data_IF_403106544008
#
_entry.id   IF_403106544008
#
_cell.length_a   1.000
_cell.length_b   1.000
_cell.length_c   1.000
_cell.angle_alpha   90.00
_cell.angle_beta   90.00
_cell.angle_gamma   90.00
#
_symmetry.space_group_name_H-M   'P 1'
#
loop_
_entity.id
_entity.type
_entity.pdbx_description
1 polymer ?
#
# COMPACT_ATOMS: atom_id res chain seq x y z
N UNK A 1 16.39 -58.06 48.65
CA UNK A 1 17.13 -57.65 46.95
C UNK A 1 15.53 -56.86 46.80
N UNK A 2 15.73 -55.45 46.74
CA UNK A 2 14.53 -54.41 46.64
C UNK A 2 14.70 -53.71 45.08
N UNK A 3 14.21 -54.15 44.11
CA UNK A 3 14.47 -53.53 42.43
C UNK A 3 13.63 -51.62 42.95
N UNK A 4 14.49 -50.68 42.99
CA UNK A 4 13.92 -49.69 42.04
C UNK A 4 13.95 -49.48 41.06
N UNK A 5 12.76 -49.50 40.25
CA UNK A 5 11.90 -49.11 39.26
C UNK A 5 12.14 -47.60 39.00
N UNK A 6 12.91 -47.20 38.24
CA UNK A 6 13.10 -45.77 38.10
C UNK A 6 12.24 -45.39 36.20
N UNK A 7 11.15 -44.62 37.03
CA UNK A 7 9.84 -43.99 35.63
C UNK A 7 10.95 -42.88 34.69
N UNK A 8 10.79 -43.08 33.69
CA UNK A 8 11.79 -42.23 33.11
C UNK A 8 10.82 -41.42 32.08
N UNK A 9 10.30 -39.75 32.95
CA UNK A 9 9.11 -39.33 32.26
C UNK A 9 10.15 -38.38 31.55
N UNK A 10 9.27 -39.13 30.02
CA UNK A 10 9.78 -38.58 28.65
C UNK A 10 8.74 -37.01 28.16
N UNK A 11 9.62 -36.12 28.54
CA UNK A 11 8.48 -34.76 28.55
C UNK A 11 9.04 -34.63 26.63
N UNK A 12 7.30 -34.70 26.07
CA UNK A 12 7.59 -34.42 24.59
C UNK A 12 7.46 -32.77 24.60
N UNK A 13 8.67 -31.91 24.25
CA UNK A 13 8.98 -30.80 24.05
C UNK A 13 7.93 -30.89 22.43
N UNK A 14 6.97 -29.70 22.55
CA UNK A 14 6.25 -29.90 20.86
C UNK A 14 6.87 -28.63 20.55
N UNK A 15 7.34 -28.58 19.77
CA UNK A 15 8.17 -27.79 18.80
C UNK A 15 6.67 -26.75 18.62
N UNK A 16 6.45 -25.52 18.78
CA UNK A 16 5.35 -24.55 18.38
C UNK A 16 5.91 -24.23 16.93
N UNK A 17 5.96 -25.22 15.92
CA UNK A 17 6.10 -24.53 14.44
C UNK A 17 4.92 -23.16 14.48
N UNK A 18 5.57 -22.33 13.78
CA UNK A 18 4.87 -20.88 13.48
C UNK A 18 3.36 -21.18 12.75
N UNK A 19 2.50 -20.98 12.70
CA UNK A 19 1.51 -21.28 11.18
C UNK A 19 1.67 -20.50 10.71
N UNK A 20 1.83 -21.18 9.44
CA UNK A 20 2.25 -20.72 7.92
C UNK A 20 1.32 -19.34 8.07
N UNK A 21 1.51 -18.04 7.45
CA UNK A 21 0.60 -16.86 7.19
C UNK A 21 -0.50 -17.53 5.99
N UNK A 22 -1.32 -16.99 6.00
CA UNK A 22 -2.34 -17.43 5.31
C UNK A 22 -2.03 -16.84 4.07
N UNK A 23 -2.45 -17.48 2.94
CA UNK A 23 -1.77 -16.30 1.68
C UNK A 23 -3.14 -15.08 1.52
N UNK A 24 -2.29 -14.38 1.18
CA UNK A 24 -3.54 -13.04 0.38
C UNK A 24 -4.47 -13.71 -0.63
N UNK A 25 -5.86 -13.76 -0.15
CA UNK A 25 -6.56 -13.95 -1.36
C UNK A 25 -7.17 -12.66 -1.74
N UNK A 26 -6.61 -13.09 -3.19
CA UNK A 26 -6.82 -11.37 -3.61
C UNK A 26 -8.60 -11.17 -4.46
N UNK A 27 -9.22 -11.81 -4.41
CA UNK A 27 -10.32 -11.52 -5.47
C UNK A 27 -10.62 -11.80 -6.89
N UNK A 28 -8.65 -11.99 -7.40
CA UNK A 28 -8.85 -11.17 -9.03
C UNK A 28 -9.97 -12.09 -9.92
N UNK A 29 -10.09 -11.70 -11.25
CA UNK A 29 -10.39 -12.66 -11.99
C UNK A 29 -9.40 -13.53 -12.84
N UNK A 30 -9.74 -14.57 -13.21
CA UNK A 30 -8.90 -15.66 -13.95
C UNK A 30 -7.76 -15.49 -14.19
N UNK A 31 -7.95 -14.20 -15.54
CA UNK A 31 -7.24 -13.93 -16.40
C UNK A 31 -6.23 -12.34 -15.51
N UNK A 32 -6.35 -12.41 -14.62
CA UNK A 32 -5.22 -11.48 -14.00
C UNK A 32 -4.05 -11.87 -13.30
N UNK A 33 -3.11 -11.44 -13.28
CA UNK A 33 -1.58 -12.20 -12.39
C UNK A 33 -1.88 -12.08 -11.30
N UNK A 34 -1.15 -12.53 -10.19
CA UNK A 34 -1.28 -12.67 -9.19
C UNK A 34 -0.45 -11.00 -8.88
N UNK A 35 -0.58 -10.43 -7.97
CA UNK A 35 0.22 -9.20 -7.81
C UNK A 35 1.18 -9.72 -7.03
N UNK A 36 2.78 -9.23 -7.10
CA UNK A 36 4.02 -9.62 -6.86
C UNK A 36 4.04 -8.90 -5.31
N UNK A 37 3.67 -9.34 -4.39
CA UNK A 37 4.18 -9.07 -2.81
C UNK A 37 5.50 -9.36 -2.52
N UNK A 38 6.38 -8.28 -1.96
CA UNK A 38 7.58 -8.31 -0.98
C UNK A 38 7.60 -9.60 -0.19
N UNK A 39 8.92 -10.41 0.14
CA UNK A 39 8.77 -11.24 0.87
C UNK A 39 8.96 -10.39 2.18
N UNK A 40 9.23 -9.37 2.57
CA UNK A 40 9.60 -8.77 3.44
C UNK A 40 8.58 -7.88 4.24
N UNK A 41 7.57 -7.94 3.20
CA UNK A 41 6.18 -7.78 3.70
C UNK A 41 4.92 -8.14 3.41
N UNK A 42 4.85 -9.24 3.42
CA UNK A 42 3.81 -9.87 3.00
C UNK A 42 2.42 -9.34 3.62
N UNK A 43 1.30 -9.46 2.89
CA UNK A 43 -0.08 -9.01 3.18
C UNK A 43 -0.54 -9.81 4.20
N UNK A 44 -1.36 -8.99 5.08
CA UNK A 44 -1.99 -9.50 5.95
C UNK A 44 -3.25 -8.66 6.43
N UNK A 45 -4.25 -8.83 6.48
CA UNK A 45 -5.57 -7.68 7.39
C UNK A 45 -4.92 -6.60 8.08
N UNK A 46 -4.65 -6.77 9.03
CA UNK A 46 -3.82 -5.95 9.95
C UNK A 46 -3.33 -5.09 9.58
N UNK A 47 -2.47 -5.54 8.58
CA UNK A 47 -1.35 -4.45 7.65
C UNK A 47 -2.33 -3.29 7.04
N UNK A 48 -3.02 -4.07 6.26
CA UNK A 48 -4.05 -3.75 5.26
C UNK A 48 -5.01 -2.82 5.92
N UNK A 49 -5.70 -3.08 7.34
CA UNK A 49 -6.36 -1.88 8.19
C UNK A 49 -5.37 -0.61 8.61
N UNK A 50 -4.29 -1.38 9.00
CA UNK A 50 -3.23 -0.12 9.68
C UNK A 50 -3.53 0.65 8.18
N UNK A 51 -2.66 0.76 7.31
CA UNK A 51 -2.33 1.53 6.75
C UNK A 51 -3.60 2.53 5.55
N UNK A 52 -4.66 1.99 6.05
CA UNK A 52 -5.75 2.21 5.65
C UNK A 52 -6.46 3.41 6.45
N UNK A 53 -6.23 3.09 7.91
CA UNK A 53 -5.90 4.82 8.97
C UNK A 53 -4.78 5.41 8.61
N UNK A 54 -3.50 4.88 8.56
CA UNK A 54 -2.35 6.13 8.20
C UNK A 54 -2.91 6.47 7.31
N UNK A 55 -3.35 6.27 5.98
CA UNK A 55 -3.77 6.95 4.85
C UNK A 55 -4.71 8.23 4.65
N UNK A 56 -5.57 7.84 5.80
CA UNK A 56 -6.62 8.98 5.60
C UNK A 56 -6.10 10.11 7.25
N UNK A 57 -5.05 10.12 8.10
CA UNK A 57 -5.06 10.73 9.15
C UNK A 57 -3.55 11.60 8.57
N UNK A 58 -4.62 13.02 8.75
CA UNK A 58 -3.95 14.25 8.71
C UNK A 58 -2.87 14.53 9.41
N UNK A 59 -2.73 13.86 10.90
CA UNK A 59 -1.49 13.73 11.77
C UNK A 59 -0.02 13.42 11.27
N UNK A 60 -0.26 12.74 10.03
CA UNK A 60 0.87 12.37 9.20
C UNK A 60 1.68 13.51 8.30
N UNK A 61 1.01 14.55 8.65
CA UNK A 61 1.34 16.17 8.54
C UNK A 61 1.94 17.12 9.66
N UNK A 62 2.88 18.05 8.98
CA UNK A 62 3.08 19.20 10.14
C UNK A 62 2.30 19.94 10.45
N UNK A 63 1.55 20.02 9.81
CA UNK A 63 0.93 21.09 9.99
C UNK A 63 -0.92 20.65 10.70
N UNK A 64 -0.77 18.59 10.80
CA UNK A 64 -1.93 17.97 10.87
C UNK A 64 -3.10 18.32 9.67
N UNK A 65 -3.38 19.08 9.03
CA UNK A 65 -4.23 19.67 7.76
C UNK A 65 -4.25 18.39 6.79
N UNK A 66 -3.19 17.49 6.07
CA UNK A 66 -2.86 16.90 5.18
C UNK A 66 -2.77 15.37 5.06
N UNK A 67 -3.55 14.58 4.78
CA UNK A 67 -3.32 13.03 4.74
C UNK A 67 -3.22 12.74 3.01
N UNK A 68 -2.55 11.55 2.66
CA UNK A 68 -2.75 10.96 1.42
C UNK A 68 -3.69 11.37 0.50
N UNK A 69 -4.53 10.79 1.21
CA UNK A 69 -6.31 10.81 1.14
C UNK A 69 -6.23 12.42 0.58
N UNK A 70 -5.28 13.47 1.08
CA UNK A 70 -5.44 14.68 0.28
C UNK A 70 -5.69 14.62 -1.26
N UNK A 71 -4.27 14.52 -1.75
CA UNK A 71 -3.75 14.55 -3.05
C UNK A 71 -4.46 12.84 -3.61
N UNK A 72 -4.73 11.94 -3.17
CA UNK A 72 -4.95 10.58 -3.58
C UNK A 72 -6.78 10.40 -2.98
N UNK A 73 -7.71 11.26 -3.63
CA UNK A 73 -8.92 11.18 -3.84
C UNK A 73 -9.21 9.75 -4.08
N UNK A 74 -10.15 9.14 -3.16
CA UNK A 74 -10.69 7.88 -3.85
C UNK A 74 -11.76 8.12 -5.28
N UNK A 75 -12.53 9.46 -5.26
CA UNK A 75 -13.55 9.88 -5.72
C UNK A 75 -13.14 10.14 -7.34
N UNK A 76 -12.07 10.63 -7.32
CA UNK A 76 -10.87 10.27 -8.60
C UNK A 76 -9.86 9.80 -8.81
N UNK A 77 -10.27 8.01 -8.83
CA UNK A 77 -9.18 7.45 -9.01
C UNK A 77 -7.42 7.48 -8.73
N UNK A 78 -8.25 7.70 -7.06
CA UNK A 78 -6.86 7.59 -6.12
C UNK A 78 -5.41 8.93 -6.76
N UNK A 79 -6.27 10.05 -7.28
CA UNK A 79 -5.26 11.17 -8.00
C UNK A 79 -6.48 12.14 -7.23
N UNK A 80 -5.83 13.48 -7.51
CA UNK A 80 -6.62 15.17 -7.26
C UNK A 80 -6.89 15.61 -8.20
N UNK A 81 -7.19 15.25 -9.15
CA UNK A 81 -7.50 16.08 -11.01
C UNK A 81 -6.79 17.24 -10.92
N UNK A 82 -5.41 17.35 -10.59
CA UNK A 82 -4.65 18.64 -10.69
C UNK A 82 -3.40 18.65 -11.43
N UNK A 83 -3.65 19.63 -11.91
CA UNK A 83 -1.96 19.81 -12.90
C UNK A 83 -0.56 19.50 -11.60
N UNK A 84 -0.69 20.15 -11.18
CA UNK A 84 0.24 20.42 -9.75
C UNK A 84 -0.62 20.48 -8.80
N UNK A 85 0.05 19.26 -7.44
CA UNK A 85 -0.26 19.23 -6.81
C UNK A 85 0.24 20.13 -5.58
N UNK A 86 -0.64 20.60 -4.22
CA UNK A 86 -0.40 21.56 -3.32
C UNK A 86 0.43 20.61 -2.30
N UNK A 87 1.59 21.26 -1.78
CA UNK A 87 1.91 20.42 -0.63
C UNK A 87 1.62 21.38 0.95
N UNK A 88 2.12 20.91 1.86
CA UNK A 88 1.54 21.66 3.18
C UNK A 88 2.04 22.58 3.69
N UNK A 89 3.04 23.14 2.80
CA UNK A 89 3.61 24.54 3.54
C UNK A 89 3.35 25.44 1.99
N UNK A 90 2.38 25.14 1.04
CA UNK A 90 2.08 25.89 -0.17
C UNK A 90 2.39 25.87 -0.94
N UNK A 91 3.77 25.08 -0.99
CA UNK A 91 5.05 24.99 -1.99
C UNK A 91 3.70 23.87 -2.93
N UNK A 92 4.13 24.25 -4.24
CA UNK A 92 3.11 22.98 -5.39
C UNK A 92 4.36 21.96 -5.90
N UNK A 93 3.97 20.85 -5.91
CA UNK A 93 4.73 19.78 -6.74
C UNK A 93 4.88 19.97 -8.25
N UNK A 94 6.21 19.36 -8.60
CA UNK A 94 6.22 20.09 -10.74
C UNK A 94 5.31 19.05 -11.24
N UNK A 95 4.02 18.43 -10.99
CA UNK A 95 3.36 17.19 -11.32
C UNK A 95 1.85 17.09 -10.13
N UNK A 96 0.83 16.85 -11.14
CA UNK A 96 -0.07 16.21 -10.03
C UNK A 96 0.35 14.84 -9.65
N UNK A 97 -0.77 14.42 -8.84
CA UNK A 97 -0.66 13.06 -8.03
C UNK A 97 -0.84 12.33 -9.26
N UNK A 98 0.16 11.21 -9.17
CA UNK A 98 -0.39 9.58 -9.75
C UNK A 98 -1.44 8.59 -9.06
N UNK A 99 -2.74 8.26 -10.09
CA UNK A 99 -3.60 7.25 -9.44
C UNK A 99 -2.88 6.33 -8.76
N UNK A 100 -3.37 5.85 -7.89
CA UNK A 100 -2.87 4.67 -7.06
C UNK A 100 -3.71 3.41 -7.46
N UNK A 101 -4.90 3.60 -8.38
CA UNK A 101 -5.67 2.46 -8.80
C UNK A 101 -5.02 1.52 -9.56
N UNK A 102 -4.60 0.08 -9.07
CA UNK A 102 -3.93 -0.81 -10.08
C UNK A 102 -2.39 -0.91 -9.88
N UNK A 103 -2.01 0.11 -8.65
CA UNK A 103 -0.35 0.51 -8.26
C UNK A 103 0.35 -0.57 -8.38
N UNK A 104 -0.19 -1.56 -7.89
CA UNK A 104 0.52 -2.79 -7.65
C UNK A 104 0.81 -3.59 -8.68
N UNK A 105 0.69 -3.26 -9.65
CA UNK A 105 1.21 -3.64 -11.65
C UNK A 105 1.74 -2.47 -12.21
N UNK A 106 2.24 -1.77 -11.28
CA UNK A 106 2.57 -0.49 -12.01
C UNK A 106 4.42 -0.96 -11.79
N UNK A 107 4.53 -0.62 -13.21
CA UNK A 107 6.31 -0.90 -13.13
C UNK A 107 7.48 0.42 -12.60
N UNK A 108 6.64 1.74 -12.54
CA UNK A 108 6.79 2.90 -12.30
C UNK A 108 5.97 3.83 -11.28
N UNK A 109 6.39 3.75 -10.03
CA UNK A 109 5.93 4.28 -9.32
C UNK A 109 6.19 6.10 -8.59
N UNK A 110 6.55 6.40 -9.89
CA UNK A 110 6.62 7.98 -9.91
C UNK A 110 6.94 8.67 -11.21
N UNK A 111 6.79 9.80 -11.31
CA UNK A 111 6.94 10.43 -12.79
C UNK A 111 8.28 10.50 -13.20
N UNK A 112 8.97 10.73 -12.56
CA UNK A 112 10.48 11.26 -12.87
C UNK A 112 11.95 9.61 -12.08
N UNK A 113 11.61 9.45 -11.12
CA UNK A 113 12.46 9.02 -10.94
C UNK A 113 12.53 7.36 -10.67
N UNK A 114 12.33 7.02 -11.75
CA UNK A 114 12.19 5.18 -12.12
C UNK A 114 13.57 4.09 -10.95
N UNK A 115 13.74 4.86 -10.14
CA UNK A 115 14.82 3.96 -9.10
C UNK A 115 13.81 3.72 -7.72
N UNK A 116 12.43 3.79 -7.69
CA UNK A 116 12.20 4.03 -6.98
C UNK A 116 10.77 2.83 -7.05
N UNK A 117 10.59 1.74 -7.01
CA UNK A 117 10.23 0.57 -7.62
C UNK A 117 9.45 -0.03 -6.54
N UNK A 118 9.62 -0.06 -4.90
CA UNK A 118 8.77 -0.28 -3.87
C UNK A 118 7.65 0.67 -3.59
N UNK A 119 6.79 0.36 -3.06
CA UNK A 119 5.51 1.20 -2.64
C UNK A 119 6.05 1.87 -0.98
N UNK A 120 6.75 1.16 -0.67
CA UNK A 120 7.33 0.87 0.77
C UNK A 120 8.16 2.00 0.91
N UNK A 121 9.04 2.22 -0.30
CA UNK A 121 10.77 3.08 -0.08
C UNK A 121 9.45 4.39 -1.24
N UNK A 122 8.32 4.36 -1.92
CA UNK A 122 7.76 5.89 -2.25
C UNK A 122 7.31 6.60 -1.57
N UNK A 123 6.81 5.94 -0.58
CA UNK A 123 5.54 6.58 0.30
C UNK A 123 6.73 7.22 1.51
N UNK A 124 8.07 7.47 1.33
CA UNK A 124 8.84 8.10 2.31
C UNK A 124 8.99 9.22 1.35
N UNK A 125 8.98 9.70 0.38
CA UNK A 125 9.11 11.24 -0.31
C UNK A 125 7.92 11.99 -0.40
N UNK A 126 6.75 11.48 0.00
CA UNK A 126 5.91 12.44 0.48
C UNK A 126 5.82 12.84 1.98
N UNK A 127 6.32 11.78 2.42
CA UNK A 127 6.29 12.22 4.08
C UNK A 127 7.94 13.29 4.30
N UNK A 128 8.88 12.92 4.08
CA UNK A 128 10.29 13.45 4.29
C UNK A 128 10.26 14.07 3.17
N UNK A 129 10.44 14.36 1.48
CA UNK A 129 11.17 15.01 0.94
C UNK A 129 10.90 16.48 1.37
N UNK A 130 12.34 16.81 1.23
CA UNK A 130 12.14 18.61 1.26
C UNK A 130 11.58 19.62 0.15
N UNK A 131 11.73 19.53 -1.24
CA UNK A 131 12.31 19.90 -2.41
C UNK A 131 11.28 18.92 -3.76
N UNK A 132 9.88 19.22 -3.91
CA UNK A 132 9.20 20.46 -2.68
C UNK A 132 8.85 19.50 -1.72
N UNK A 133 8.29 20.18 -0.20
CA UNK A 133 7.73 19.67 0.66
C UNK A 133 6.44 19.36 0.40
N UNK A 134 5.99 17.99 0.58
CA UNK A 134 4.53 17.49 0.02
C UNK A 134 4.00 17.67 1.90
N UNK A 135 4.11 16.41 2.88
CA UNK A 135 3.86 15.97 4.13
C UNK A 135 4.53 16.93 5.32
N UNK A 136 6.04 17.05 4.78
CA UNK A 136 7.11 17.96 5.93
C UNK A 136 7.09 17.62 7.24
N UNK A 137 7.41 16.32 6.55
CA UNK A 137 7.60 15.49 8.08
C UNK A 137 9.04 15.46 8.27
N UNK A 138 10.56 15.52 7.42
CA UNK A 138 11.61 15.67 7.77
C UNK A 138 11.92 15.92 8.93
N UNK A 139 12.76 15.02 9.83
CA UNK A 139 13.55 15.40 11.14
C UNK A 139 12.51 15.65 11.72
N UNK A 140 11.34 14.79 11.94
CA UNK A 140 9.89 14.47 12.55
C UNK A 140 9.32 13.34 12.88
N UNK A 141 10.28 12.43 12.40
CA UNK A 141 10.16 10.71 12.72
C UNK A 141 9.84 10.43 14.06
N UNK A 142 10.40 10.96 15.69
CA UNK A 142 10.22 11.08 16.56
C UNK A 142 8.90 10.88 17.25
N UNK A 143 8.26 12.39 16.07
CA UNK A 143 6.81 12.55 16.11
C UNK A 143 6.23 11.51 15.97
N UNK A 144 6.23 10.89 15.12
CA UNK A 144 5.52 9.89 14.34
C UNK A 144 5.72 8.42 15.04
N UNK A 145 6.66 8.04 15.71
CA UNK A 145 7.07 6.64 16.42
C UNK A 145 6.43 7.29 17.72
N UNK A 146 6.27 8.65 18.08
CA UNK A 146 5.65 8.78 19.63
C UNK A 146 4.43 8.72 19.25
N UNK A 147 3.39 9.54 18.52
CA UNK A 147 2.07 8.81 18.27
C UNK A 147 1.20 7.58 18.30
N UNK A 148 2.60 6.84 17.19
CA UNK A 148 2.37 5.59 17.00
C UNK A 148 2.12 4.79 18.28
N UNK A 149 2.88 5.06 18.86
CA UNK A 149 3.16 4.75 20.00
C UNK A 149 1.85 5.09 21.45
N UNK A 150 1.92 6.03 21.63
CA UNK A 150 1.12 6.43 22.76
C UNK A 150 -0.80 6.92 21.97
N UNK A 151 -0.75 6.78 20.97
CA UNK A 151 -2.49 6.58 20.84
C UNK A 151 -2.61 5.05 20.70
N UNK A 152 -4.06 4.84 22.10
CA UNK A 152 -4.27 3.78 22.09
C UNK A 152 -4.59 2.58 20.90
N UNK A 153 -4.89 3.54 20.12
CA UNK A 153 -5.56 2.79 18.80
C UNK A 153 -4.24 2.38 17.58
N UNK A 154 -3.74 3.47 17.69
CA UNK A 154 -2.21 2.64 16.54
C UNK A 154 -1.41 2.08 17.46
N UNK A 155 -1.26 1.97 19.13
CA UNK A 155 -0.63 1.33 19.66
C UNK A 155 -0.73 -0.57 19.24
N UNK A 156 -2.28 -0.45 19.40
CA UNK A 156 -2.92 -1.64 19.35
C UNK A 156 -2.83 -2.42 18.09
N UNK A 157 -3.00 -1.26 16.83
CA UNK A 157 -3.15 -1.56 15.15
C UNK A 157 -1.54 -2.05 14.70
N UNK A 158 -0.60 -1.58 15.21
CA UNK A 158 0.70 -1.46 14.59
C UNK A 158 0.99 -2.87 15.65
N UNK A 159 0.85 -3.02 16.97
CA UNK A 159 1.40 -4.40 17.24
C UNK A 159 0.44 -5.46 16.70
N UNK A 160 -0.76 -5.35 15.93
CA UNK A 160 -1.26 -6.64 15.42
C UNK A 160 -1.23 -6.69 14.26
N UNK A 161 -0.51 -5.29 13.92
CA UNK A 161 -0.18 -5.87 12.28
C UNK A 161 1.31 -6.36 12.24
N UNK A 162 2.60 -6.33 13.10
CA UNK A 162 3.42 -6.48 13.33
C UNK A 162 3.92 -7.29 14.47
N UNK A 163 3.09 -8.49 14.53
CA UNK A 163 3.38 -9.08 15.91
C UNK A 163 4.65 -9.60 16.57
N UNK A 164 5.43 -10.00 15.45
CA UNK A 164 7.02 -10.47 15.37
C UNK A 164 8.64 -9.37 15.92
N UNK A 165 7.38 -7.93 15.93
CA UNK A 165 8.91 -6.77 15.63
C UNK A 165 9.05 -6.59 16.78
N UNK A 166 10.25 -6.46 17.47
CA UNK A 166 10.54 -6.01 19.02
C UNK A 166 10.70 -4.49 18.76
N UNK A 167 9.96 -3.77 17.62
CA UNK A 167 10.26 -2.41 17.29
C UNK A 167 9.35 -2.59 16.27
N UNK A 168 7.44 -2.71 16.86
CA UNK A 168 6.23 -2.53 15.55
C UNK A 168 6.47 -0.88 15.66
N UNK A 169 6.69 0.02 16.25
CA UNK A 169 6.45 2.01 16.12
C UNK A 169 7.64 2.15 15.20
N UNK A 170 7.77 1.88 13.83
CA UNK A 170 8.50 2.39 13.17
C UNK A 170 8.53 3.39 12.08
N UNK A 171 9.13 4.00 11.21
CA UNK A 171 8.96 4.25 10.08
C UNK A 171 8.97 3.34 9.24
N UNK A 172 9.84 2.43 8.78
CA UNK A 172 9.74 0.90 8.18
C UNK A 172 8.34 0.09 8.46
N UNK A 173 7.55 0.31 9.69
CA UNK A 173 6.57 -0.24 9.49
C UNK A 173 5.16 0.58 9.31
N UNK A 174 5.49 1.79 9.05
CA UNK A 174 4.76 2.98 8.68
C UNK A 174 4.78 2.88 7.24
N UNK A 175 5.29 2.53 6.15
CA UNK A 175 5.68 2.32 5.46
C UNK A 175 5.21 1.14 4.57
N UNK A 176 5.28 -0.11 5.46
CA UNK A 176 4.91 -1.23 4.93
C UNK A 176 3.17 -1.35 5.07
N UNK A 177 2.73 -1.06 5.74
CA UNK A 177 1.71 -0.50 6.15
C UNK A 177 0.82 -0.03 5.41
N UNK A 178 1.07 1.13 4.77
CA UNK A 178 0.63 2.32 3.48
C UNK A 178 0.61 1.25 2.64
N UNK A 179 2.20 0.57 2.19
CA UNK A 179 2.02 0.20 0.93
C UNK A 179 1.32 -1.50 0.95
N UNK A 180 0.23 -1.73 1.89
CA UNK A 180 -0.04 -2.65 1.86
C UNK A 180 -1.60 -2.40 1.71
N UNK A 181 -1.84 -0.94 2.32
CA UNK A 181 -3.17 -0.25 1.49
C UNK A 181 -3.38 -0.29 0.40
N UNK A 182 -2.38 0.33 -0.12
CA UNK A 182 -2.06 1.16 -1.55
C UNK A 182 -1.98 -0.64 -2.72
N UNK A 183 -1.62 -1.83 -2.42
CA UNK A 183 -1.22 -2.93 -3.21
C UNK A 183 -3.00 -3.55 -2.77
N UNK A 184 -3.86 -3.45 -2.40
CA UNK A 184 -5.59 -3.75 -2.36
C UNK A 184 -6.51 -2.88 -3.07
N UNK A 185 -5.51 -1.34 -3.31
CA UNK A 185 -6.91 -0.48 -4.10
C UNK A 185 -6.60 -1.07 -6.11
N UNK A 186 -7.49 -2.12 -6.02
CA UNK A 186 -7.29 -2.74 -7.49
C UNK A 186 -8.81 -2.50 -8.18
N UNK A 187 -8.98 -2.31 -9.15
CA UNK A 187 -10.10 -1.87 -10.05
C UNK A 187 -9.81 -2.94 -11.44
N UNK A 188 -10.82 -3.70 -11.31
CA UNK A 188 -11.51 -5.12 -12.51
C UNK A 188 -12.80 -5.52 -13.25
N UNK A 189 -13.32 -4.62 -12.66
CA UNK A 189 -15.12 -4.74 -12.79
C UNK A 189 -15.22 -3.07 -13.64
N UNK A 190 -14.43 -3.11 -14.55
CA UNK A 190 -14.88 -1.91 -15.43
C UNK A 190 -15.71 -2.28 -16.73
N UNK A 191 -16.04 -1.38 -17.36
CA UNK A 191 -17.00 -1.92 -19.02
C UNK A 191 -15.34 -2.34 -19.96
N UNK A 192 -14.77 -1.79 -19.68
CA UNK A 192 -13.01 -2.62 -20.22
C UNK A 192 -12.82 -3.89 -19.98
N UNK A 193 -13.05 -4.46 -18.41
CA UNK A 193 -12.38 -5.40 -18.39
C UNK A 193 -13.56 -6.44 -18.50
N UNK A 194 -14.72 -5.76 -18.69
CA UNK A 194 -15.66 -6.93 -19.17
C UNK A 194 -15.95 -7.15 -20.72
N UNK A 195 -15.21 -6.47 -21.78
CA UNK A 195 -15.15 -6.43 -22.93
C UNK A 195 -14.20 -7.38 -23.25
N UNK A 196 -12.81 -6.94 -22.29
CA UNK A 196 -11.81 -8.29 -22.61
C UNK A 196 -12.21 -9.39 -22.55
N UNK A 197 -13.18 -9.34 -21.23
CA UNK A 197 -13.31 -11.18 -20.79
C UNK A 197 -14.75 -11.22 -22.08
N UNK A 198 -14.71 -10.69 -23.03
CA UNK A 198 -15.80 -11.15 -24.14
C UNK A 198 -17.04 -10.64 -24.10
N UNK A 199 -17.42 -9.89 -23.46
CA UNK A 199 -18.66 -9.31 -22.96
C UNK A 199 -18.64 -8.06 -24.51
N UNK A 200 -19.03 -8.42 -26.05
CA UNK A 200 -18.62 -7.77 -26.57
C UNK A 200 -19.60 -5.81 -27.06
N UNK A 201 -20.95 -6.73 -25.66
CA UNK A 201 -21.41 -5.13 -25.52
C UNK A 201 -21.19 -4.20 -24.55
N UNK A 202 -20.18 -4.53 -23.54
CA UNK A 202 -19.79 -3.74 -22.23
C UNK A 202 -19.63 -2.69 -22.81
N UNK A 203 -18.75 -2.36 -24.23
CA UNK A 203 -18.26 -1.16 -24.92
C UNK A 203 -19.19 -0.70 -25.93
N UNK A 204 -19.73 0.90 -25.80
CA UNK A 204 -20.00 1.56 -27.08
C UNK A 204 -18.82 1.47 -28.40
N UNK A 205 -20.01 1.91 -29.75
CA UNK A 205 -19.35 1.66 -31.14
C UNK A 205 -17.76 2.98 -30.72
N UNK A 206 -18.48 4.26 -30.11
CA UNK A 206 -17.39 4.84 -29.95
C UNK A 206 -16.20 4.52 -29.10
N UNK A 207 -16.13 3.93 -28.02
CA UNK A 207 -15.28 3.08 -27.11
C UNK A 207 -14.42 2.03 -28.15
N UNK A 208 -14.85 1.46 -28.52
CA UNK A 208 -14.54 0.85 -29.33
C UNK A 208 -13.71 0.68 -30.62
N UNK A 209 -14.19 2.28 -30.93
CA UNK A 209 -13.05 3.36 -32.08
C UNK A 209 -11.93 3.27 -31.17
N UNK A 210 -12.05 4.09 -30.12
CA UNK A 210 -11.31 4.69 -29.57
C UNK A 210 -9.85 3.81 -28.85
N UNK A 211 -10.73 2.27 -28.90
CA UNK A 211 -9.34 1.66 -28.17
C UNK A 211 -8.68 1.17 -29.21
N UNK A 212 -9.22 0.72 -30.50
CA UNK A 212 -8.82 0.77 -31.93
C UNK A 212 -7.63 1.55 -32.66
N UNK A 213 -7.95 2.90 -31.67
CA UNK A 213 -6.76 3.84 -31.83
C UNK A 213 -5.64 3.96 -31.03
N UNK A 214 -6.24 3.69 -29.70
CA UNK A 214 -5.56 3.56 -28.51
C UNK A 214 -4.22 2.55 -29.07
N UNK A 215 -4.56 0.91 -29.16
CA UNK A 215 -3.74 -0.08 -29.71
C UNK A 215 -3.32 0.29 -31.05
N UNK A 216 -3.26 1.68 -31.57
CA UNK A 216 -3.11 1.49 -33.04
C UNK A 216 -1.13 2.28 -33.49
N UNK A 217 -0.42 1.62 -33.77
CA UNK A 217 0.99 2.71 -34.28
C UNK A 217 0.84 3.79 -34.66
N UNK A 218 -0.43 4.26 -35.43
CA UNK A 218 -0.78 5.28 -35.66
C UNK A 218 -0.92 6.63 -34.28
N UNK A 219 -1.14 6.01 -32.98
CA UNK A 219 -1.18 7.12 -32.28
C UNK A 219 -0.17 6.44 -30.65
N UNK A 220 0.28 5.92 -30.79
CA UNK A 220 1.85 5.34 -30.44
C UNK A 220 1.15 5.33 -28.56
N UNK A 221 0.14 4.87 -28.28
CA UNK A 221 -0.28 5.20 -26.69
C UNK A 221 -0.19 4.26 -25.73
N UNK A 222 0.07 2.97 -26.25
CA UNK A 222 0.39 1.46 -25.61
C UNK A 222 1.79 1.44 -25.16
#
# INVERSE_FOLDING_TARGET
MKILIAALTLICLTACSPEPVAEWEWGLPDHFPVPNVPEDNPLTQAKVDLGRFLFYDTRLSVNNEMSCASCHKQELAFTDGKALSDGTTGEVTPRGSMSLTNIVYASRLTWANHLLDRLEDQSLTPLFGEEPVEMGMAGLEDRLTTLFSTDPMYSQMFQDAFPNDDQPFSIGNLTKALASFERILLSFDTPFDGYMAGNTDALSDSEKRGLGLFLSERLECF
#
